data_IF_179319014289
#
_entry.id   IF_179319014289
#
_cell.length_a   1.000
_cell.length_b   1.000
_cell.length_c   1.000
_cell.angle_alpha   90.00
_cell.angle_beta   90.00
_cell.angle_gamma   90.00
#
_symmetry.space_group_name_H-M   'P 1'
#
loop_
_entity.id
_entity.type
_entity.pdbx_description
1 polymer ?
#
# COMPACT_ATOMS: atom_id res chain seq x y z
N UNK A 1 4.36 -54.52 -107.93
CA UNK A 1 2.57 -54.35 -107.49
C UNK A 1 3.44 -53.79 -106.31
N UNK A 2 3.67 -52.65 -106.07
CA UNK A 2 3.03 -51.18 -106.13
C UNK A 2 2.07 -50.97 -104.93
N UNK A 3 2.49 -50.16 -104.19
CA UNK A 3 1.76 -48.89 -103.73
C UNK A 3 1.80 -47.89 -102.67
N UNK A 4 2.16 -46.75 -103.73
CA UNK A 4 2.77 -46.10 -103.35
C UNK A 4 2.22 -44.86 -102.31
N UNK A 5 3.19 -43.90 -101.50
CA UNK A 5 2.54 -42.65 -100.74
C UNK A 5 1.23 -42.93 -99.77
N UNK A 6 1.92 -42.01 -98.60
CA UNK A 6 1.38 -40.70 -98.15
C UNK A 6 2.67 -40.32 -97.09
N UNK A 7 2.49 -38.92 -97.26
CA UNK A 7 3.49 -37.99 -96.64
C UNK A 7 2.48 -36.75 -95.68
N UNK A 8 2.33 -37.28 -94.63
CA UNK A 8 1.56 -36.41 -93.97
C UNK A 8 2.42 -35.99 -92.56
N UNK A 9 2.39 -34.38 -92.91
CA UNK A 9 3.06 -33.43 -91.57
C UNK A 9 2.32 -34.22 -90.16
N UNK A 10 2.80 -34.21 -88.97
CA UNK A 10 2.41 -34.29 -88.08
C UNK A 10 2.91 -33.09 -86.95
N UNK A 11 2.50 -31.92 -86.90
CA UNK A 11 3.06 -31.12 -86.10
C UNK A 11 2.48 -31.67 -84.64
N UNK A 12 3.39 -32.14 -84.01
CA UNK A 12 3.31 -32.64 -82.36
C UNK A 12 2.81 -30.77 -81.81
N UNK A 13 1.69 -30.97 -81.01
CA UNK A 13 1.51 -29.65 -80.12
C UNK A 13 2.05 -29.84 -78.89
N UNK A 14 2.44 -28.52 -78.39
CA UNK A 14 3.29 -28.40 -77.35
C UNK A 14 2.75 -29.00 -75.90
N UNK A 15 3.86 -29.67 -75.48
CA UNK A 15 3.32 -30.28 -73.98
C UNK A 15 2.90 -29.22 -72.88
N UNK A 16 1.63 -29.54 -72.79
CA UNK A 16 1.31 -28.65 -71.15
C UNK A 16 2.15 -29.20 -70.35
N UNK A 17 2.57 -27.89 -69.63
CA UNK A 17 3.37 -28.06 -68.16
C UNK A 17 1.83 -28.32 -67.26
N UNK A 18 2.09 -29.28 -66.59
CA UNK A 18 1.03 -29.52 -65.28
C UNK A 18 1.85 -28.85 -63.88
N UNK A 19 1.05 -27.66 -64.17
CA UNK A 19 1.05 -27.15 -62.61
C UNK A 19 0.53 -27.88 -61.46
N UNK A 20 1.48 -28.40 -60.24
CA UNK A 20 1.05 -29.15 -59.28
C UNK A 20 0.05 -28.39 -58.45
N UNK A 21 -1.35 -29.02 -58.63
CA UNK A 21 -2.11 -27.96 -57.53
C UNK A 21 -2.13 -28.57 -56.52
N UNK A 22 -1.32 -27.69 -55.43
CA UNK A 22 -0.74 -27.60 -54.11
C UNK A 22 -2.82 -27.51 -53.45
N UNK A 23 -2.87 -28.53 -52.71
CA UNK A 23 -4.17 -28.59 -52.36
C UNK A 23 -4.85 -27.66 -51.50
N UNK A 24 -5.73 -26.44 -52.14
CA UNK A 24 -6.05 -25.11 -51.53
C UNK A 24 -6.95 -25.87 -50.27
N UNK A 25 -6.68 -27.29 -49.60
CA UNK A 25 -7.35 -28.08 -48.46
C UNK A 25 -6.38 -27.35 -47.38
N UNK A 26 -5.08 -27.86 -47.65
CA UNK A 26 -4.16 -28.04 -46.62
C UNK A 26 -3.66 -26.28 -46.03
N UNK A 27 -3.87 -25.20 -47.60
CA UNK A 27 -4.05 -23.77 -46.89
C UNK A 27 -5.11 -23.68 -45.90
N UNK A 28 -6.36 -23.83 -46.05
CA UNK A 28 -7.56 -23.84 -45.24
C UNK A 28 -7.20 -24.31 -44.30
N UNK A 29 -6.73 -25.51 -43.76
CA UNK A 29 -6.56 -25.84 -42.66
C UNK A 29 -5.39 -25.18 -42.10
N UNK A 30 -4.39 -24.45 -42.35
CA UNK A 30 -3.36 -23.94 -41.79
C UNK A 30 -3.76 -22.70 -41.21
N UNK A 31 -4.67 -21.78 -41.85
CA UNK A 31 -5.23 -20.52 -41.60
C UNK A 31 -6.09 -21.17 -40.58
N UNK A 32 -6.94 -21.79 -40.40
CA UNK A 32 -7.83 -22.43 -39.44
C UNK A 32 -7.57 -22.26 -38.13
N UNK A 33 -6.09 -23.31 -38.42
CA UNK A 33 -5.91 -23.68 -36.52
C UNK A 33 -4.92 -22.08 -35.94
N UNK A 34 -4.42 -21.34 -36.69
CA UNK A 34 -3.74 -20.28 -36.94
C UNK A 34 -4.75 -19.52 -35.40
N UNK A 35 -5.93 -18.99 -36.31
CA UNK A 35 -7.12 -18.47 -35.95
C UNK A 35 -7.04 -18.89 -34.41
N UNK A 36 -7.48 -20.10 -34.56
CA UNK A 36 -7.77 -20.84 -33.30
C UNK A 36 -6.56 -20.47 -32.02
N UNK A 37 -5.68 -20.67 -32.46
CA UNK A 37 -4.32 -20.27 -31.42
C UNK A 37 -4.56 -18.68 -30.97
N UNK A 38 -4.57 -18.20 -31.99
CA UNK A 38 -5.00 -16.74 -31.95
C UNK A 38 -6.01 -16.06 -30.44
N UNK A 39 -6.81 -16.93 -30.75
CA UNK A 39 -8.38 -17.08 -30.38
C UNK A 39 -8.12 -17.64 -28.66
N UNK A 40 -7.42 -18.72 -28.56
CA UNK A 40 -7.12 -18.89 -26.98
C UNK A 40 -6.51 -18.00 -26.46
N UNK A 41 -4.84 -17.68 -27.03
CA UNK A 41 -4.00 -16.54 -26.69
C UNK A 41 -4.36 -15.23 -26.00
N UNK A 42 -5.34 -14.64 -26.92
CA UNK A 42 -6.38 -13.29 -26.60
C UNK A 42 -7.09 -13.83 -25.11
N UNK A 43 -7.83 -15.00 -25.26
CA UNK A 43 -8.65 -15.34 -24.09
C UNK A 43 -7.73 -15.43 -22.61
N UNK A 44 -6.66 -16.45 -22.98
CA UNK A 44 -5.82 -16.20 -21.92
C UNK A 44 -4.95 -14.58 -21.65
N UNK A 45 -4.77 -13.70 -22.26
CA UNK A 45 -4.58 -12.46 -22.05
C UNK A 45 -5.94 -11.85 -21.07
N UNK A 46 -6.99 -11.90 -21.65
CA UNK A 46 -8.35 -11.13 -20.72
C UNK A 46 -8.26 -11.95 -19.36
N UNK A 47 -8.58 -13.21 -19.37
CA UNK A 47 -8.03 -14.14 -18.07
C UNK A 47 -7.08 -13.80 -17.12
N UNK A 48 -5.79 -13.19 -17.55
CA UNK A 48 -5.05 -13.15 -16.58
C UNK A 48 -5.16 -11.23 -16.84
N UNK A 49 -5.57 -10.52 -17.32
CA UNK A 49 -5.87 -9.39 -16.56
C UNK A 49 -6.39 -9.42 -15.25
N UNK A 50 -5.86 -8.13 -14.52
CA UNK A 50 -5.97 -8.59 -12.84
C UNK A 50 -7.74 -7.95 -13.29
N UNK A 51 -8.83 -8.39 -12.75
CA UNK A 51 -10.22 -7.55 -12.41
C UNK A 51 -9.91 -6.29 -11.44
N UNK A 52 -10.47 -5.69 -12.58
CA UNK A 52 -10.46 -4.09 -11.85
C UNK A 52 -11.50 -3.52 -11.02
N UNK A 53 -11.42 -4.50 -10.28
CA UNK A 53 -12.66 -4.85 -9.36
C UNK A 53 -12.17 -4.70 -7.57
N UNK A 54 -12.89 -4.09 -6.99
CA UNK A 54 -12.69 -3.73 -5.62
C UNK A 54 -11.67 -4.68 -4.58
N UNK A 55 -10.89 -5.15 -4.34
CA UNK A 55 -10.39 -6.53 -3.50
C UNK A 55 -11.49 -6.59 -2.27
N UNK A 56 -11.35 -8.18 -1.93
CA UNK A 56 -11.56 -8.40 -1.00
C UNK A 56 -11.66 -8.24 0.35
N UNK A 57 -12.34 -7.81 1.31
CA UNK A 57 -11.96 -7.32 2.64
C UNK A 57 -10.84 -8.59 3.63
N UNK A 58 -10.89 -9.17 3.20
CA UNK A 58 -9.56 -10.23 3.83
C UNK A 58 -8.04 -9.88 3.56
N UNK A 59 -8.32 -9.34 1.75
CA UNK A 59 -6.81 -8.76 0.98
C UNK A 59 -6.44 -7.62 1.63
N UNK A 60 -7.79 -6.93 1.91
CA UNK A 60 -7.07 -5.21 2.36
C UNK A 60 -6.68 -5.35 3.31
N UNK A 61 -7.55 -6.24 4.39
CA UNK A 61 -7.68 -6.80 5.83
C UNK A 61 -5.70 -6.62 6.25
N UNK A 62 -5.38 -8.09 5.42
CA UNK A 62 -3.78 -8.27 5.19
C UNK A 62 -2.96 -7.32 4.80
N UNK A 63 -3.07 -6.53 3.79
CA UNK A 63 -2.56 -5.61 2.93
C UNK A 63 -2.46 -4.27 4.53
N UNK A 64 -3.24 -3.90 5.24
CA UNK A 64 -3.23 -2.79 6.19
C UNK A 64 -2.37 -3.80 7.37
N UNK A 65 -2.21 -4.52 7.60
CA UNK A 65 -1.28 -5.36 8.60
C UNK A 65 0.04 -5.61 8.05
N UNK A 66 0.28 -5.72 7.21
CA UNK A 66 1.72 -5.51 6.24
C UNK A 66 1.89 -4.55 6.17
N UNK A 67 1.46 -3.34 5.69
CA UNK A 67 1.57 -1.93 5.91
C UNK A 67 2.09 -1.29 7.54
N UNK A 68 1.18 -1.70 8.67
CA UNK A 68 2.03 -1.77 9.50
C UNK A 68 2.85 -2.10 10.21
N UNK A 69 3.24 -3.38 9.42
CA UNK A 69 4.31 -3.66 9.45
C UNK A 69 5.67 -3.22 9.31
N UNK A 70 5.62 -2.89 8.59
CA UNK A 70 6.93 -1.91 7.58
C UNK A 70 6.83 -0.80 8.24
N UNK A 71 5.61 -0.31 8.48
CA UNK A 71 5.58 1.68 9.86
C UNK A 71 6.54 0.93 10.69
N UNK A 72 6.14 0.22 11.07
CA UNK A 72 6.82 -0.12 12.85
C UNK A 72 8.01 -0.68 12.77
N UNK A 73 8.52 -1.66 11.78
CA UNK A 73 9.62 -2.10 11.69
C UNK A 73 10.92 -0.68 11.54
N UNK A 74 10.39 0.16 10.58
CA UNK A 74 10.71 1.88 10.31
C UNK A 74 11.07 2.21 11.24
N UNK A 75 10.08 2.73 12.14
CA UNK A 75 10.18 3.19 13.77
C UNK A 75 10.91 2.73 14.65
N UNK A 76 11.25 0.94 14.54
CA UNK A 76 12.78 0.36 15.78
C UNK A 76 13.37 0.73 14.46
N UNK A 77 13.77 0.80 13.80
CA UNK A 77 15.10 0.82 12.99
C UNK A 77 15.50 2.45 13.32
N UNK A 78 14.85 3.68 13.20
CA UNK A 78 14.69 4.63 13.93
C UNK A 78 14.99 4.69 15.80
N UNK A 79 14.20 3.98 15.97
CA UNK A 79 14.83 3.61 17.84
C UNK A 79 16.27 3.04 18.14
N UNK A 80 16.62 2.40 17.54
CA UNK A 80 17.70 1.29 17.77
C UNK A 80 18.89 2.23 17.10
N UNK A 81 19.10 3.19 16.34
CA UNK A 81 20.04 4.00 16.07
C UNK A 81 20.10 5.37 16.95
N UNK A 82 18.72 5.93 17.11
CA UNK A 82 18.48 6.65 18.06
C UNK A 82 18.13 7.20 19.41
N UNK A 83 18.09 5.86 19.49
CA UNK A 83 18.00 5.25 21.49
C UNK A 83 16.19 5.70 21.75
N UNK A 84 15.72 6.40 21.07
CA UNK A 84 14.14 6.95 21.32
C UNK A 84 13.49 6.54 19.81
N UNK A 85 12.25 6.69 20.15
CA UNK A 85 11.11 6.54 19.28
C UNK A 85 11.20 7.84 18.70
N UNK A 86 10.82 8.27 17.53
CA UNK A 86 10.43 9.61 16.84
C UNK A 86 9.81 10.67 17.99
N UNK A 87 9.64 11.75 17.99
CA UNK A 87 8.96 13.02 18.37
C UNK A 87 7.91 12.94 17.30
N UNK A 88 6.96 12.81 17.72
CA UNK A 88 4.96 12.59 17.11
C UNK A 88 4.97 13.90 16.15
N UNK A 89 6.12 14.68 16.26
CA UNK A 89 6.26 16.34 15.43
C UNK A 89 7.39 16.65 15.91
N UNK A 90 8.17 16.87 14.53
CA UNK A 90 9.34 18.06 15.05
C UNK A 90 9.03 19.59 14.92
N UNK A 91 9.31 20.37 16.16
CA UNK A 91 9.06 21.69 16.85
C UNK A 91 10.29 22.76 16.03
N UNK A 92 10.05 23.84 15.66
CA UNK A 92 11.06 24.73 15.52
C UNK A 92 11.66 25.30 16.77
N UNK A 93 12.65 26.02 16.99
CA UNK A 93 13.07 26.65 18.29
C UNK A 93 12.10 27.62 19.39
N UNK A 94 11.10 28.13 18.56
CA UNK A 94 9.38 28.76 19.14
C UNK A 94 8.35 27.25 19.79
N UNK A 95 9.08 26.24 19.21
CA UNK A 95 8.14 25.06 19.49
C UNK A 95 6.94 25.04 19.10
N UNK A 96 7.13 25.34 17.53
CA UNK A 96 5.30 25.35 16.75
C UNK A 96 6.03 24.19 15.86
N UNK A 97 5.01 23.24 15.85
CA UNK A 97 5.53 21.96 14.87
C UNK A 97 5.01 22.51 13.84
N UNK A 98 6.14 21.40 12.85
CA UNK A 98 7.14 21.91 11.27
C UNK A 98 6.50 20.84 10.93
N UNK A 99 6.50 19.20 11.08
CA UNK A 99 6.39 18.13 10.12
C UNK A 99 5.93 16.82 11.61
N UNK A 100 5.39 15.66 10.55
CA UNK A 100 5.17 14.31 10.87
C UNK A 100 6.36 13.81 11.67
N UNK A 101 6.42 12.65 12.69
CA UNK A 101 7.13 11.49 12.49
C UNK A 101 7.57 10.60 11.25
N UNK A 102 6.35 10.69 10.34
CA UNK A 102 6.68 9.62 9.41
C UNK A 102 7.66 10.67 8.52
N UNK A 103 8.47 11.62 8.22
CA UNK A 103 9.27 12.18 7.49
C UNK A 103 10.36 11.68 8.04
N UNK A 104 10.37 11.68 9.69
CA UNK A 104 11.82 11.32 10.13
C UNK A 104 12.04 9.85 9.72
N UNK A 105 11.08 9.17 9.18
CA UNK A 105 11.64 7.51 9.69
C UNK A 105 11.66 7.61 7.50
N UNK A 106 11.27 8.15 6.57
CA UNK A 106 11.80 7.91 5.18
C UNK A 106 13.21 6.91 4.77
N UNK A 107 14.11 7.42 5.33
CA UNK A 107 15.49 6.57 5.16
C UNK A 107 15.22 5.18 5.74
N UNK A 108 14.65 4.79 6.56
CA UNK A 108 14.25 3.13 7.14
C UNK A 108 13.31 2.70 6.38
N UNK A 109 12.12 3.48 5.65
CA UNK A 109 11.43 2.80 4.47
C UNK A 109 12.39 3.21 3.31
N UNK A 110 13.21 3.02 2.94
CA UNK A 110 14.17 3.14 1.25
C UNK A 110 13.56 4.40 0.76
N UNK A 111 13.38 5.72 1.69
CA UNK A 111 12.78 6.31 0.70
C UNK A 111 13.80 7.87 0.67
N UNK A 112 15.10 7.76 1.02
CA UNK A 112 16.25 8.96 1.31
C UNK A 112 16.45 9.61 0.20
N UNK A 113 16.09 9.83 -1.33
CA UNK A 113 15.93 10.57 -1.57
C UNK A 113 14.62 11.64 -1.54
N UNK A 114 13.61 10.85 -1.08
CA UNK A 114 12.35 12.13 -0.78
C UNK A 114 12.77 12.88 0.71
N UNK A 115 13.26 12.09 2.01
CA UNK A 115 13.91 12.65 2.99
C UNK A 115 15.16 13.81 2.39
N UNK A 116 15.69 13.74 1.73
CA UNK A 116 16.95 14.68 1.36
C UNK A 116 16.20 15.91 0.45
N UNK A 117 15.02 16.24 -0.41
CA UNK A 117 14.45 16.85 -0.71
C UNK A 117 13.50 17.63 0.22
N UNK A 118 12.68 17.06 1.30
CA UNK A 118 12.04 17.58 2.14
C UNK A 118 12.78 18.65 2.78
N UNK A 119 12.48 20.06 3.02
CA UNK A 119 13.17 20.80 3.84
C UNK A 119 12.97 20.56 5.43
N UNK A 120 13.86 20.29 6.60
CA UNK A 120 13.45 19.78 7.79
C UNK A 120 13.59 21.07 8.56
N UNK A 121 13.78 22.24 8.17
CA UNK A 121 13.64 23.98 9.02
C UNK A 121 12.19 24.47 8.65
N UNK A 122 11.52 23.95 7.37
CA UNK A 122 9.95 24.57 7.38
C UNK A 122 8.96 23.81 7.85
N UNK A 123 7.90 24.45 7.91
CA UNK A 123 6.42 23.35 7.87
C UNK A 123 6.14 22.91 6.81
N UNK A 124 4.95 21.50 6.81
CA UNK A 124 5.04 20.69 6.00
C UNK A 124 4.42 21.19 5.04
N UNK A 125 3.59 22.23 5.22
CA UNK A 125 3.00 23.27 4.31
C UNK A 125 3.51 24.55 3.47
N UNK A 126 4.79 24.52 3.77
CA UNK A 126 5.25 25.57 3.13
C UNK A 126 5.44 25.19 1.94
N UNK A 127 5.98 26.83 1.07
CA UNK A 127 5.80 26.22 -0.55
C UNK A 127 6.93 25.39 -0.95
N UNK A 128 8.07 25.22 -0.51
CA UNK A 128 8.91 24.10 -0.55
C UNK A 128 8.84 22.78 -0.20
N UNK A 129 7.93 22.50 0.74
CA UNK A 129 7.55 21.51 1.18
C UNK A 129 6.08 20.42 0.76
N UNK A 130 4.92 21.45 0.80
CA UNK A 130 3.57 21.54 0.11
C UNK A 130 3.65 20.50 -0.84
N UNK A 131 4.84 20.48 -2.18
CA UNK A 131 4.63 19.40 -3.62
C UNK A 131 5.17 18.18 -3.01
N UNK A 132 5.83 18.26 -1.93
CA UNK A 132 6.36 16.76 -1.17
C UNK A 132 5.14 15.95 -0.66
N UNK A 133 3.77 16.08 -0.61
CA UNK A 133 2.62 15.50 -0.05
C UNK A 133 2.01 14.31 -1.04
N UNK A 134 2.47 15.25 -2.17
CA UNK A 134 2.00 14.44 -3.47
C UNK A 134 3.01 12.76 -3.48
N UNK A 135 3.69 13.01 -3.30
CA UNK A 135 5.03 11.98 -3.22
C UNK A 135 5.07 11.18 -1.85
N UNK A 136 3.59 10.56 -1.48
CA UNK A 136 3.73 10.12 -0.18
C UNK A 136 4.10 8.19 -0.63
N UNK A 137 5.17 7.63 0.37
CA UNK A 137 5.39 6.17 0.25
C UNK A 137 4.67 5.48 -0.16
N UNK A 138 4.08 4.37 -0.48
CA UNK A 138 3.19 3.39 -0.63
C UNK A 138 3.15 2.52 0.45
N UNK A 139 4.48 2.44 1.64
CA UNK A 139 3.99 2.28 2.85
C UNK A 139 2.83 2.92 3.73
N UNK A 140 2.65 4.14 3.55
CA UNK A 140 1.59 5.01 3.92
C UNK A 140 -0.08 4.89 3.63
N UNK A 141 0.01 4.37 1.97
CA UNK A 141 -1.24 4.55 1.17
C UNK A 141 -2.23 3.29 2.26
N UNK A 142 -3.46 3.23 2.15
CA UNK A 142 -4.08 2.57 2.87
C UNK A 142 -4.86 2.02 1.80
N UNK A 143 -5.31 0.56 1.68
CA UNK A 143 -5.84 -0.48 1.00
C UNK A 143 -7.52 -0.35 0.55
N UNK A 144 -7.67 0.72 1.67
CA UNK A 144 -9.45 1.28 1.77
C UNK A 144 -9.54 2.81 1.25
N UNK A 145 -8.81 3.49 0.43
CA UNK A 145 -8.51 4.42 -0.11
C UNK A 145 -9.69 4.31 -1.25
N UNK A 146 -10.53 5.88 -1.70
CA UNK A 146 -10.96 5.51 -2.64
C UNK A 146 -10.35 6.88 -3.48
N UNK A 147 -9.85 6.34 -4.12
CA UNK A 147 -8.42 7.00 -5.46
C UNK A 147 -8.74 8.68 -5.21
N UNK A 148 -9.88 9.46 -5.32
CA UNK A 148 -10.09 10.55 -5.62
C UNK A 148 -10.02 11.50 -4.65
N UNK A 149 -10.01 11.33 -3.35
CA UNK A 149 -10.68 11.96 -1.97
C UNK A 149 -8.72 11.73 -1.66
N UNK A 150 -7.73 11.28 -1.80
CA UNK A 150 -6.87 10.77 -0.62
C UNK A 150 -5.26 10.86 -0.97
N UNK A 151 -5.17 11.97 -1.87
CA UNK A 151 -3.50 12.58 -2.40
C UNK A 151 -2.85 13.03 -1.10
N UNK A 152 -1.78 12.61 -0.97
CA UNK A 152 -1.52 12.41 0.49
C UNK A 152 -2.00 12.20 1.87
N UNK A 153 -2.90 11.81 1.71
CA UNK A 153 -3.82 10.85 3.00
C UNK A 153 -3.40 9.84 3.42
N UNK A 154 -3.13 10.02 4.78
CA UNK A 154 -2.44 8.52 5.73
C UNK A 154 -3.78 7.97 6.60
N UNK A 155 -4.31 6.98 6.72
CA UNK A 155 -4.54 6.26 8.14
C UNK A 155 -4.16 5.67 9.08
N UNK A 156 -2.71 5.62 8.88
CA UNK A 156 -2.08 5.19 9.54
C UNK A 156 -1.23 6.35 10.61
N UNK A 157 -1.60 5.96 11.94
CA UNK A 157 -1.39 7.32 12.97
C UNK A 157 -0.89 6.97 14.04
N UNK A 158 -0.37 7.41 14.85
CA UNK A 158 0.31 7.42 16.23
C UNK A 158 -0.40 7.77 16.89
N UNK A 159 -0.91 6.95 17.92
CA UNK A 159 -0.93 7.58 19.36
C UNK A 159 -0.56 8.30 20.15
N UNK A 160 -0.97 9.68 20.03
CA UNK A 160 -0.68 11.04 20.27
C UNK A 160 -1.42 11.75 22.14
N UNK A 161 -1.15 11.72 23.00
CA UNK A 161 -1.48 12.28 24.16
C UNK A 161 -0.57 13.52 24.06
N UNK A 162 -1.67 14.77 23.41
CA UNK A 162 -1.13 16.02 22.89
C UNK A 162 -0.76 16.79 24.93
N UNK A 163 -1.75 16.36 25.79
CA UNK A 163 -1.83 17.45 26.62
C UNK A 163 -1.12 16.79 28.10
N UNK A 164 -0.98 15.40 28.15
CA UNK A 164 -0.50 14.55 29.42
C UNK A 164 0.91 14.16 29.31
N UNK A 165 1.20 13.95 28.04
CA UNK A 165 2.29 13.04 27.11
C UNK A 165 2.56 11.42 27.28
N UNK A 166 0.87 10.78 27.78
CA UNK A 166 1.19 9.39 28.61
C UNK A 166 1.52 8.46 27.16
N UNK A 167 1.44 8.81 25.78
CA UNK A 167 1.63 7.17 25.13
C UNK A 167 3.05 7.01 24.83
N UNK A 168 2.82 6.58 24.48
CA UNK A 168 4.62 5.85 24.20
C UNK A 168 5.36 6.87 23.00
N UNK A 169 4.55 7.35 21.67
CA UNK A 169 5.39 8.54 21.24
C UNK A 169 4.94 9.72 22.18
N UNK A 170 6.07 10.67 22.35
CA UNK A 170 5.88 11.87 22.98
C UNK A 170 5.75 12.94 21.80
N UNK A 171 4.76 13.85 22.01
CA UNK A 171 4.81 15.22 21.03
C UNK A 171 6.09 15.46 20.32
N UNK A 172 7.00 16.42 21.18
CA UNK A 172 8.20 16.88 20.52
C UNK A 172 9.82 16.23 21.04
N UNK A 173 9.86 15.26 21.87
CA UNK A 173 10.82 15.01 22.65
C UNK A 173 10.93 13.46 22.51
N UNK A 174 9.83 13.23 21.58
CA UNK A 174 10.57 11.23 21.55
C UNK A 174 9.78 10.20 22.70
N UNK A 175 9.73 9.01 22.38
CA UNK A 175 9.33 8.23 23.49
C UNK A 175 10.81 7.20 23.69
N UNK A 176 10.36 6.46 24.93
CA UNK A 176 11.69 5.38 25.51
C UNK A 176 10.94 4.16 25.37
N UNK A 177 11.36 3.14 24.88
CA UNK A 177 10.36 1.90 24.80
C UNK A 177 10.50 1.32 26.20
N UNK A 178 11.98 1.25 26.65
CA UNK A 178 12.85 0.83 27.60
C UNK A 178 11.97 1.62 29.00
N UNK A 179 11.28 2.75 28.67
CA UNK A 179 10.63 3.46 30.00
C UNK A 179 9.13 2.73 30.29
N UNK A 180 8.48 2.37 29.21
CA UNK A 180 7.27 1.55 29.64
C UNK A 180 7.14 0.36 30.94
N UNK A 181 6.54 0.61 31.63
CA UNK A 181 6.41 -0.27 32.61
C UNK A 181 4.84 -0.98 32.52
N UNK A 182 4.64 -0.64 31.98
CA UNK A 182 3.53 -1.46 31.79
C UNK A 182 3.06 -2.52 30.71
N UNK A 183 4.68 -2.32 30.18
CA UNK A 183 4.72 -3.70 29.19
C UNK A 183 4.73 -3.33 27.41
N UNK A 184 5.59 -3.60 26.85
CA UNK A 184 5.21 -3.40 25.02
C UNK A 184 4.42 -4.02 24.64
N UNK A 185 4.28 -5.38 25.22
CA UNK A 185 3.08 -6.03 23.90
C UNK A 185 1.37 -5.52 24.94
N UNK A 186 1.48 -4.31 25.56
CA UNK A 186 0.37 -3.99 25.90
C UNK A 186 0.03 -2.41 25.54
N UNK A 187 1.16 -1.57 25.66
CA UNK A 187 0.80 -0.40 24.88
C UNK A 187 0.42 -0.27 23.32
N UNK A 188 -0.48 0.28 22.87
CA UNK A 188 0.04 0.88 21.23
C UNK A 188 0.45 2.04 20.96
N UNK A 189 1.12 1.61 19.97
CA UNK A 189 1.78 2.82 19.07
C UNK A 189 1.38 3.19 18.04
N UNK A 190 0.84 2.53 17.44
CA UNK A 190 0.01 3.28 16.16
C UNK A 190 -1.11 2.49 15.98
N UNK A 191 -2.04 3.36 15.39
CA UNK A 191 -3.39 2.28 14.95
C UNK A 191 -3.85 2.80 13.24
N UNK A 192 -4.92 2.26 12.60
CA UNK A 192 -5.41 2.65 11.26
C UNK A 192 -6.79 3.16 11.83
N UNK A 193 -6.68 4.79 11.53
CA UNK A 193 -7.75 5.29 12.11
C UNK A 193 -8.36 6.14 10.38
N UNK A 194 -9.75 4.76 9.90
CA UNK A 194 -9.90 5.28 8.53
C UNK A 194 -11.00 6.22 8.48
N UNK A 195 -11.66 6.86 9.71
CA UNK A 195 -12.62 7.68 9.93
C UNK A 195 -12.34 9.19 10.09
N UNK A 196 -10.53 9.49 10.12
CA UNK A 196 -10.11 10.69 10.47
C UNK A 196 -8.73 10.92 9.69
N UNK A 197 -8.72 10.22 8.16
CA UNK A 197 -7.28 10.52 7.93
C UNK A 197 -6.93 12.00 7.82
N UNK A 198 -5.12 11.80 7.91
CA UNK A 198 -4.76 13.53 7.87
C UNK A 198 -3.30 13.19 6.84
N UNK A 199 -3.34 14.43 6.38
CA UNK A 199 -2.23 14.60 5.45
C UNK A 199 -0.72 13.92 6.05
N UNK A 200 0.32 12.87 5.18
CA UNK A 200 1.36 12.21 6.03
C UNK A 200 2.11 12.79 6.53
N UNK A 201 2.95 14.08 5.80
CA UNK A 201 3.61 14.93 6.27
C UNK A 201 3.52 16.12 7.62
N UNK A 202 2.29 16.18 7.64
CA UNK A 202 1.68 17.22 8.53
C UNK A 202 1.61 16.89 9.90
N UNK A 203 1.62 17.38 10.70
CA UNK A 203 1.87 17.10 12.41
C UNK A 203 0.42 16.81 13.72
N UNK A 204 0.28 16.03 12.73
CA UNK A 204 -1.50 14.92 13.16
C UNK A 204 -1.69 13.74 13.56
N UNK A 205 -1.74 13.13 14.47
CA UNK A 205 -2.12 12.03 15.00
C UNK A 205 -3.21 11.93 15.71
N UNK A 206 -3.89 10.84 15.98
CA UNK A 206 -4.90 10.20 16.89
C UNK A 206 -4.68 10.76 18.34
N UNK A 207 -5.36 11.51 19.19
CA UNK A 207 -5.44 11.92 19.91
C UNK A 207 -6.55 10.69 21.02
N UNK A 208 -5.53 10.06 22.04
CA UNK A 208 -6.81 8.98 23.02
C UNK A 208 -7.77 9.04 23.12
N UNK A 209 -8.42 10.10 23.56
CA UNK A 209 -9.02 10.92 24.48
C UNK A 209 -9.98 11.66 23.22
N UNK A 210 -9.99 11.82 22.29
CA UNK A 210 -10.45 12.54 21.29
C UNK A 210 -11.20 11.54 20.61
N UNK A 211 -10.39 10.39 20.24
CA UNK A 211 -10.79 9.11 19.45
C UNK A 211 -11.89 8.10 20.16
N UNK A 212 -11.54 8.22 21.76
CA UNK A 212 -12.87 7.16 22.42
C UNK A 212 -13.83 8.13 22.65
N UNK A 213 -14.03 9.39 22.59
CA UNK A 213 -15.17 10.34 22.79
C UNK A 213 -15.97 10.06 21.45
N UNK A 214 -15.22 10.15 20.29
CA UNK A 214 -15.83 10.15 18.99
C UNK A 214 -16.09 8.33 18.22
N UNK A 215 -15.51 7.80 19.72
CA UNK A 215 -15.76 6.60 18.77
C UNK A 215 -17.18 5.92 19.08
N UNK A 216 -17.51 5.17 17.05
CA UNK A 216 -19.19 4.72 17.75
C UNK A 216 -19.20 4.26 18.41
N UNK A 217 -20.57 3.93 19.31
CA UNK A 217 -21.50 3.15 20.10
C UNK A 217 -21.90 1.83 19.25
N UNK A 218 -22.35 2.19 18.30
CA UNK A 218 -23.21 1.16 17.80
C UNK A 218 -22.17 -0.20 17.07
N UNK A 219 -23.43 -1.42 16.86
CA UNK A 219 -22.48 -2.70 16.16
C UNK A 219 -22.11 -2.44 15.00
N UNK A 220 -22.13 -1.20 13.92
CA UNK A 220 -21.76 -0.62 12.58
C UNK A 220 -20.19 0.05 12.74
N UNK A 221 -19.20 -0.70 13.48
CA UNK A 221 -18.21 0.18 13.61
C UNK A 221 -16.90 -0.32 12.70
N UNK A 222 -16.33 0.14 11.49
CA UNK A 222 -15.00 -0.02 10.98
C UNK A 222 -13.48 -0.98 11.92
N UNK A 223 -14.04 -2.01 11.77
CA UNK A 223 -12.45 -2.64 12.66
C UNK A 223 -11.19 -1.85 12.22
N UNK A 224 -11.00 -1.39 13.78
CA UNK A 224 -9.44 -0.42 14.01
C UNK A 224 -8.08 -2.08 13.95
N UNK A 225 -7.21 -2.03 13.20
CA UNK A 225 -5.92 -2.36 13.21
C UNK A 225 -4.68 -1.54 14.35
N UNK A 226 -4.13 -1.99 14.98
CA UNK A 226 -3.87 -1.61 16.55
C UNK A 226 -1.77 -2.17 16.11
N UNK A 227 -0.87 -1.56 16.30
CA UNK A 227 0.13 -1.80 16.32
C UNK A 227 0.56 -2.04 17.47
N UNK A 228 1.38 -2.38 18.55
CA UNK A 228 2.32 -2.50 19.79
C UNK A 228 2.97 -2.26 20.19
N UNK A 229 4.08 -2.10 20.86
CA UNK A 229 5.40 -1.28 21.15
C UNK A 229 6.25 -2.36 20.82
N UNK A 230 5.20 -4.18 20.72
CA UNK A 230 6.69 -5.11 20.92
C UNK A 230 6.41 -5.26 19.80
N UNK A 231 5.62 -4.98 18.62
CA UNK A 231 5.86 -5.50 17.13
C UNK A 231 4.41 -5.92 17.15
N UNK A 232 3.49 -6.60 17.90
CA UNK A 232 2.39 -7.40 17.42
C UNK A 232 1.35 -6.30 17.21
N UNK A 233 0.43 -6.61 16.08
CA UNK A 233 -0.79 -6.56 15.57
C UNK A 233 -1.63 -6.60 15.72
N UNK A 234 -2.83 -5.97 16.16
CA UNK A 234 -4.17 -6.83 17.12
C UNK A 234 -5.28 -5.52 15.77
N UNK A 235 -6.10 -6.54 16.11
CA UNK A 235 -7.69 -6.25 15.39
C UNK A 235 -8.80 -6.16 16.18
N UNK A 236 -9.10 -5.07 16.79
CA UNK A 236 -10.20 -4.46 17.72
C UNK A 236 -11.61 -4.85 17.15
N UNK A 237 -11.98 -5.94 17.26
CA UNK A 237 -13.28 -6.22 16.66
C UNK A 237 -14.58 -5.93 18.23
N UNK A 238 -15.46 -5.54 18.23
CA UNK A 238 -16.34 -5.57 19.46
C UNK A 238 -16.21 -4.22 20.14
N UNK A 239 -16.33 -3.99 21.63
CA UNK A 239 -16.43 -3.04 22.71
C UNK A 239 -15.08 -3.19 22.90
N UNK A 240 -14.69 -1.97 21.91
CA UNK A 240 -13.25 -1.10 21.65
C UNK A 240 -12.89 -0.62 23.21
N UNK A 241 -13.63 -0.14 23.71
CA UNK A 241 -13.60 0.68 24.90
C UNK A 241 -12.61 0.00 26.26
N UNK A 242 -13.06 -1.07 26.82
CA UNK A 242 -12.19 -1.58 27.70
C UNK A 242 -10.73 -1.79 27.01
N UNK A 243 -10.73 -2.52 26.14
CA UNK A 243 -9.35 -3.20 25.87
C UNK A 243 -8.49 -2.21 25.28
N UNK A 244 -8.98 -1.13 24.29
CA UNK A 244 -8.17 -0.05 23.77
C UNK A 244 -7.66 0.86 25.05
N UNK A 245 -8.91 1.32 25.69
CA UNK A 245 -8.66 2.36 26.36
C UNK A 245 -7.61 2.29 27.02
N UNK A 246 -7.58 0.72 27.83
CA UNK A 246 -5.95 0.31 28.61
C UNK A 246 -4.61 0.30 28.29
N UNK A 247 -4.57 0.06 26.38
CA UNK A 247 -3.64 -0.17 25.57
C UNK A 247 -3.06 1.22 24.96
N UNK A 248 -4.23 2.18 24.80
CA UNK A 248 -3.43 4.12 24.36
C UNK A 248 -2.38 4.63 25.16
N UNK A 249 -2.36 4.54 26.27
CA UNK A 249 -1.97 4.95 27.35
C UNK A 249 -0.61 3.85 28.12
N UNK A 250 1.04 4.90 28.10
CA UNK A 250 1.77 4.12 28.56
C UNK A 250 1.91 4.61 29.90
N UNK A 251 2.17 3.36 31.08
CA UNK A 251 2.51 3.95 32.25
C UNK A 251 1.44 4.81 33.13
N UNK A 252 0.24 4.42 32.56
CA UNK A 252 -0.95 4.66 33.53
C UNK A 252 -1.54 3.73 34.54
N UNK A 253 -1.01 2.32 34.52
CA UNK A 253 -1.23 1.20 35.50
C UNK A 253 -2.40 0.33 35.10
N UNK A 254 -3.12 1.26 34.05
CA UNK A 254 -4.19 0.22 33.37
C UNK A 254 -4.21 -0.86 32.58
N UNK A 255 -4.40 -2.07 32.60
CA UNK A 255 -3.63 -3.38 31.58
C UNK A 255 -4.87 -3.62 30.95
N UNK A 256 -4.93 -4.26 29.90
CA UNK A 256 -5.95 -4.42 28.47
C UNK A 256 -6.03 -5.91 29.46
N UNK A 257 -8.02 -6.06 29.31
CA UNK A 257 -8.16 -7.58 30.08
C UNK A 257 -7.42 -8.83 28.84
N UNK A 258 -7.05 -9.37 29.35
CA UNK A 258 -6.62 -10.57 28.79
C UNK A 258 -7.33 -11.32 27.81
#
# INVERSE_FOLDING_TARGET
MNQEANSSDNLGAPKARRYPQKSAKAWFQQLGLGAVCLLLILILIVITLPSMGTPPEAVRRSKTVTKLHEIQRALFEYEMTTQQLPPAYVTDSAGKPLFSWRVLILPYLGQQALYDKFDLTQAWDSPTNLPLVAQMPHSFQSPYAQTDRTEGMTTYQALVDVSRSRTAMKPSTGGNLIRIKDGTSQTALLMENRESPVIWTAPKDTDPAEFLANFPREDDFTPVHVAFCNGSISVIQGDVHEVFEGAMYANDGKVPPR
#
